data_IF_791994957454
#
_entry.id   IF_791994957454
#
_cell.length_a   1.000
_cell.length_b   1.000
_cell.length_c   1.000
_cell.angle_alpha   90.00
_cell.angle_beta   90.00
_cell.angle_gamma   90.00
#
_symmetry.space_group_name_H-M   'P 1'
#
loop_
_entity.id
_entity.type
_entity.pdbx_description
1 polymer ?
#
# COMPACT_ATOMS: atom_id res chain seq x y z
N UNK A 1 -23.14 0.86 -26.57
CA UNK A 1 -22.04 0.66 -27.27
C UNK A 1 -20.94 2.26 -26.36
N UNK A 2 -21.02 3.54 -27.01
CA UNK A 2 -20.29 4.54 -26.76
C UNK A 2 -19.84 4.98 -25.16
N UNK A 3 -21.48 5.22 -24.59
CA UNK A 3 -21.18 5.11 -23.36
C UNK A 3 -20.04 4.62 -22.60
N UNK A 4 -20.44 3.44 -22.93
CA UNK A 4 -19.90 2.35 -22.32
C UNK A 4 -18.06 2.33 -22.25
N UNK A 5 -17.87 2.07 -23.72
CA UNK A 5 -16.44 2.33 -24.36
C UNK A 5 -15.80 3.96 -23.49
N UNK A 6 -16.77 5.16 -23.21
CA UNK A 6 -16.57 6.11 -22.91
C UNK A 6 -15.75 5.86 -21.04
N UNK A 7 -16.62 5.37 -20.70
CA UNK A 7 -16.29 4.35 -19.27
C UNK A 7 -15.08 3.96 -19.39
N UNK A 8 -15.22 2.73 -19.81
CA UNK A 8 -13.45 2.05 -19.53
C UNK A 8 -12.11 2.86 -19.92
N UNK A 9 -12.87 3.85 -21.21
CA UNK A 9 -11.64 4.87 -21.72
C UNK A 9 -11.24 5.93 -20.12
N UNK A 10 -12.29 6.59 -19.70
CA UNK A 10 -12.36 7.39 -18.16
C UNK A 10 -11.20 6.53 -17.29
N UNK A 11 -11.60 5.07 -16.93
CA UNK A 11 -10.94 4.49 -16.15
C UNK A 11 -9.68 4.05 -15.95
N UNK A 12 -9.09 4.21 -17.81
CA UNK A 12 -7.91 3.95 -18.09
C UNK A 12 -6.79 5.35 -18.08
N UNK A 13 -7.43 6.30 -18.40
CA UNK A 13 -6.96 7.54 -18.38
C UNK A 13 -6.62 7.47 -16.66
N UNK A 14 -7.65 7.82 -15.49
CA UNK A 14 -7.49 7.75 -14.38
C UNK A 14 -6.84 6.99 -13.93
N UNK A 15 -6.22 5.40 -14.08
CA UNK A 15 -5.50 4.67 -13.88
C UNK A 15 -4.00 4.96 -14.13
N UNK A 16 -4.03 5.51 -15.53
CA UNK A 16 -2.60 5.73 -16.07
C UNK A 16 -2.21 7.18 -15.42
N UNK A 17 -2.99 8.68 -15.05
CA UNK A 17 -2.56 9.08 -14.28
C UNK A 17 -2.35 9.37 -12.59
N UNK A 18 -2.77 8.39 -12.37
CA UNK A 18 -2.64 8.07 -10.88
C UNK A 18 -1.01 7.33 -10.84
N UNK A 19 -0.70 6.80 -11.75
CA UNK A 19 0.43 5.43 -11.61
C UNK A 19 1.38 6.27 -12.72
N UNK A 20 1.02 7.36 -13.28
CA UNK A 20 2.22 8.65 -13.04
C UNK A 20 2.47 9.66 -11.89
N UNK A 21 1.80 9.61 -11.20
CA UNK A 21 1.49 10.70 -9.97
C UNK A 21 2.32 9.53 -8.87
N UNK A 22 2.15 8.58 -8.97
CA UNK A 22 2.92 7.56 -8.07
C UNK A 22 4.21 7.21 -8.20
N UNK A 23 4.71 7.38 -9.36
CA UNK A 23 6.19 7.26 -9.91
C UNK A 23 6.46 8.54 -9.14
N UNK A 24 5.81 9.78 -9.70
CA UNK A 24 6.91 11.02 -9.49
C UNK A 24 6.73 11.57 -8.25
N UNK A 25 5.98 10.86 -6.91
CA UNK A 25 5.75 11.54 -5.59
C UNK A 25 6.81 10.22 -5.08
N UNK A 26 7.21 9.00 -5.26
CA UNK A 26 7.97 8.06 -4.89
C UNK A 26 9.11 8.32 -5.33
N UNK A 27 9.83 9.18 -6.55
CA UNK A 27 11.10 8.96 -6.90
C UNK A 27 11.44 10.29 -5.79
N UNK A 28 10.28 11.09 -5.89
CA UNK A 28 10.40 12.43 -4.71
C UNK A 28 10.76 12.66 -3.57
N UNK A 29 10.43 11.34 -2.92
CA UNK A 29 10.17 10.93 -1.61
C UNK A 29 9.04 11.90 -0.73
N UNK A 30 7.95 11.76 -1.40
CA UNK A 30 7.05 13.06 -0.74
C UNK A 30 6.07 11.88 0.03
N UNK A 31 6.14 11.17 1.13
CA UNK A 31 5.56 10.05 1.61
C UNK A 31 4.14 10.66 1.61
N UNK A 32 3.95 12.14 1.86
CA UNK A 32 2.64 12.30 2.01
C UNK A 32 1.70 12.32 0.60
N UNK A 33 2.00 12.56 -0.25
CA UNK A 33 1.22 13.01 -1.46
C UNK A 33 1.63 11.00 -2.17
N UNK A 34 2.71 10.87 -2.33
CA UNK A 34 2.22 9.36 -2.25
C UNK A 34 1.54 8.73 -1.49
N UNK A 35 1.45 8.76 -0.21
CA UNK A 35 0.13 8.22 0.38
C UNK A 35 -1.20 8.58 0.03
N UNK A 36 -1.22 9.82 -0.63
CA UNK A 36 -2.60 10.15 -1.18
C UNK A 36 -2.74 9.06 -2.21
N UNK A 37 -1.82 9.38 -3.44
CA UNK A 37 -2.06 8.78 -4.45
C UNK A 37 -2.43 7.45 -4.45
N UNK A 38 -1.51 6.52 -3.48
CA UNK A 38 -2.12 5.15 -3.36
C UNK A 38 -4.08 4.78 -2.53
N UNK A 39 -3.98 5.89 -2.06
CA UNK A 39 -5.25 5.46 -1.37
C UNK A 39 -6.10 6.01 -2.14
N UNK A 40 -5.87 6.43 -3.35
CA UNK A 40 -6.64 6.72 -4.59
C UNK A 40 -6.97 5.51 -5.31
N UNK A 41 -5.30 4.73 -5.44
CA UNK A 41 -5.39 3.79 -6.40
C UNK A 41 -6.19 2.85 -5.65
N UNK A 42 -6.33 2.43 -4.38
CA UNK A 42 -6.61 1.06 -3.61
C UNK A 42 -8.27 1.24 -3.68
N UNK A 43 -8.75 2.31 -3.79
CA UNK A 43 -10.08 2.83 -4.10
C UNK A 43 -10.76 2.26 -5.73
N UNK A 44 -10.04 2.73 -6.47
CA UNK A 44 -9.80 1.77 -7.70
C UNK A 44 -9.86 0.34 -7.88
N UNK A 45 -8.76 0.21 -7.11
CA UNK A 45 -8.16 -1.41 -7.19
C UNK A 45 -8.08 -1.74 -5.46
N UNK A 46 -9.20 -1.80 -5.06
CA UNK A 46 -9.05 -2.32 -3.52
C UNK A 46 -8.25 -3.74 -3.22
N UNK A 47 -8.41 -4.89 -3.99
CA UNK A 47 -7.67 -6.04 -4.03
C UNK A 47 -6.33 -6.18 -4.36
N UNK A 48 -6.00 -4.83 -4.76
CA UNK A 48 -4.60 -4.81 -5.50
C UNK A 48 -3.17 -4.76 -3.88
N UNK A 49 -2.97 -6.03 -4.14
CA UNK A 49 -2.15 -6.97 -2.59
C UNK A 49 -1.13 -5.76 -2.73
N UNK A 50 -0.30 -5.31 -3.61
CA UNK A 50 1.00 -4.48 -3.66
C UNK A 50 0.79 -3.21 -3.79
N UNK A 51 -0.24 -2.53 -3.73
CA UNK A 51 -0.72 -1.06 -2.93
C UNK A 51 -0.70 -1.09 -1.74
N UNK A 52 -1.32 -2.25 -1.10
CA UNK A 52 -1.63 -2.34 0.58
C UNK A 52 0.01 -2.70 0.89
N UNK A 53 1.12 -3.39 0.35
CA UNK A 53 1.95 -3.70 0.96
C UNK A 53 2.87 -2.08 0.57
N UNK A 54 3.17 -1.69 0.03
CA UNK A 54 3.15 -0.19 -0.32
C UNK A 54 2.65 0.47 0.80
N UNK A 55 1.08 0.71 1.14
CA UNK A 55 0.81 1.72 1.86
C UNK A 55 1.28 1.32 3.21
N UNK A 56 0.83 0.19 3.79
CA UNK A 56 1.99 -0.55 4.90
C UNK A 56 3.33 0.09 4.93
N UNK A 57 4.43 -0.18 4.19
CA UNK A 57 5.49 0.89 4.40
C UNK A 57 5.27 1.91 4.30
N UNK A 58 4.95 2.94 3.47
CA UNK A 58 4.32 4.53 4.00
C UNK A 58 3.76 4.66 5.21
N UNK A 59 3.12 4.35 5.62
CA UNK A 59 2.47 3.96 7.08
C UNK A 59 3.65 3.84 8.30
N UNK A 60 4.58 3.10 8.07
CA UNK A 60 5.45 2.65 8.76
C UNK A 60 6.81 4.30 8.93
N UNK A 61 7.19 4.60 7.70
CA UNK A 61 7.54 5.64 7.36
C UNK A 61 6.88 6.50 8.13
N UNK A 62 5.86 6.69 7.87
CA UNK A 62 5.23 7.86 8.67
C UNK A 62 4.72 7.99 9.96
N UNK A 63 5.28 7.34 11.07
CA UNK A 63 5.29 6.66 11.85
C UNK A 63 3.76 5.96 12.76
N UNK A 64 2.91 5.47 11.74
CA UNK A 64 1.84 4.92 11.69
C UNK A 64 1.86 3.44 11.51
N UNK A 65 2.43 3.16 13.00
CA UNK A 65 2.53 1.16 13.39
C UNK A 65 1.91 0.47 13.15
N UNK A 66 0.85 1.12 14.07
CA UNK A 66 -0.71 -0.08 13.78
C UNK A 66 -1.28 -0.95 12.61
N UNK A 67 -1.26 1.15 11.93
CA UNK A 67 -1.51 0.96 10.09
C UNK A 67 -0.79 0.28 9.45
N UNK A 68 0.35 0.13 9.71
CA UNK A 68 1.68 -0.30 8.92
C UNK A 68 1.52 -2.07 9.06
N UNK A 69 1.33 -2.14 10.31
CA UNK A 69 1.47 -4.00 10.59
C UNK A 69 -0.17 -4.13 10.53
N UNK A 70 -1.21 -3.57 10.48
CA UNK A 70 -2.45 -3.95 9.27
C UNK A 70 -2.44 -4.40 7.94
N UNK A 71 -1.71 -3.41 7.42
CA UNK A 71 -1.37 -3.44 6.24
C UNK A 71 -0.52 -4.98 5.53
N UNK A 72 0.48 -4.41 6.28
CA UNK A 72 1.29 -5.88 5.80
C UNK A 72 1.36 -6.92 6.58
N UNK A 73 0.02 -7.66 7.47
CA UNK A 73 -0.43 -8.43 7.31
C UNK A 73 -1.32 -9.08 6.16
N UNK A 74 -1.82 -7.79 5.98
CA UNK A 74 -3.01 -8.22 5.08
C UNK A 74 -2.30 -8.54 3.24
N UNK A 75 -1.11 -7.79 3.45
CA UNK A 75 0.17 -8.11 2.46
C UNK A 75 0.57 -9.08 2.44
N UNK A 76 0.85 -10.10 3.66
CA UNK A 76 1.58 -11.30 3.20
C UNK A 76 0.65 -12.21 3.31
N UNK A 77 -0.78 -12.34 3.66
CA UNK A 77 -1.43 -13.18 4.13
C UNK A 77 -3.16 -12.87 2.48
N UNK A 78 -2.62 -12.11 1.61
CA UNK A 78 -3.16 -12.06 0.42
C UNK A 78 -3.05 -12.55 -0.71
N UNK A 79 -3.71 -13.53 -1.30
CA UNK A 79 -3.54 -14.26 -2.85
C UNK A 79 -3.05 -15.67 -2.30
N UNK A 80 -3.02 -16.18 -3.37
CA UNK A 80 -2.97 -17.83 -3.28
C UNK A 80 -0.96 -17.72 -3.46
N UNK A 81 -0.44 -17.09 -3.50
CA UNK A 81 0.90 -17.18 -3.40
C UNK A 81 1.74 -16.67 -2.35
N UNK A 82 2.65 -17.29 -1.38
CA UNK A 82 3.65 -16.65 -0.30
C UNK A 82 4.39 -15.43 -0.89
N UNK A 83 4.27 -14.23 -0.42
CA UNK A 83 5.27 -13.52 -0.57
C UNK A 83 6.39 -13.84 -0.53
N UNK A 84 7.38 -13.20 -1.41
CA UNK A 84 8.55 -13.32 -1.49
C UNK A 84 9.20 -12.04 -1.07
N UNK A 85 8.75 -11.08 -0.71
CA UNK A 85 9.69 -9.65 -0.86
C UNK A 85 9.91 -9.55 0.93
N UNK A 86 11.47 -10.22 0.99
CA UNK A 86 12.13 -10.19 2.52
C UNK A 86 11.98 -9.16 2.94
N UNK A 87 12.37 -7.93 2.10
CA UNK A 87 12.01 -6.80 3.09
C UNK A 87 10.47 -6.15 3.88
N UNK A 88 9.25 -6.57 3.50
CA UNK A 88 8.19 -6.86 4.16
C UNK A 88 8.25 -7.57 4.85
N UNK A 89 8.60 -9.14 4.93
CA UNK A 89 8.51 -10.01 5.84
C UNK A 89 9.46 -9.32 7.12
N UNK A 90 10.46 -8.76 6.93
CA UNK A 90 11.05 -8.58 7.86
C UNK A 90 10.66 -7.48 8.97
N UNK A 91 10.18 -6.41 7.91
CA UNK A 91 9.82 -5.49 9.26
C UNK A 91 8.18 -5.85 9.25
N UNK A 92 7.45 -6.61 8.86
CA UNK A 92 6.45 -7.46 9.92
C UNK A 92 7.17 -8.13 11.05
N UNK A 93 7.69 -8.52 10.98
CA UNK A 93 8.62 -9.54 12.00
C UNK A 93 9.15 -8.21 12.77
N UNK A 94 9.80 -7.51 12.74
CA UNK A 94 9.84 -6.18 13.42
C UNK A 94 8.99 -5.28 14.26
N UNK A 95 7.94 -5.52 13.31
CA UNK A 95 6.48 -4.67 14.44
C UNK A 95 5.42 -5.26 14.98
N UNK A 96 5.57 -6.52 14.68
CA UNK A 96 5.35 -7.68 15.51
C UNK A 96 5.58 -7.80 17.06
N UNK A 97 7.36 -8.00 16.93
CA UNK A 97 8.35 -7.59 17.86
C UNK A 97 7.99 -6.49 18.96
N UNK A 98 7.90 -5.31 18.17
CA UNK A 98 7.98 -4.12 18.82
C UNK A 98 6.34 -4.21 19.75
N UNK A 99 5.27 -4.75 19.22
CA UNK A 99 3.83 -4.43 19.91
C UNK A 99 4.25 -5.73 20.47
N UNK A 100 4.20 -6.75 20.46
CA UNK A 100 4.59 -7.67 21.78
C UNK A 100 5.66 -7.27 22.84
N UNK A 101 6.56 -6.32 22.68
CA UNK A 101 7.80 -6.18 23.46
C UNK A 101 7.07 -5.08 24.31
N UNK A 102 5.73 -3.97 23.65
CA UNK A 102 5.21 -2.92 24.45
C UNK A 102 4.09 -3.49 25.45
N UNK A 103 3.31 -4.67 24.61
CA UNK A 103 2.23 -5.50 25.61
C UNK A 103 3.06 -5.51 26.83
N UNK A 104 4.10 -6.45 26.89
CA UNK A 104 4.84 -7.21 28.08
C UNK A 104 5.52 -6.34 28.53
N UNK A 105 5.76 -4.90 28.08
CA UNK A 105 6.66 -3.99 29.11
C UNK A 105 5.65 -3.56 30.85
N UNK A 106 5.93 -3.67 31.80
CA UNK A 106 4.98 -3.08 32.53
C UNK A 106 5.02 -1.72 32.68
#
# INVERSE_FOLDING_TARGET
PDTYLTAVTRRQILQRLLNNLHTLFRERRDLESWYAVIELQLRLEPWNAAFIGERGMLHYRLGRLAEALDDLETYVTAGDKPVTSPGAIRLLDHLRLRRGGSENSP
#
